data_IF_195575385436
#
_entry.id   IF_195575385436
#
_cell.length_a   1.000
_cell.length_b   1.000
_cell.length_c   1.000
_cell.angle_alpha   90.00
_cell.angle_beta   90.00
_cell.angle_gamma   90.00
#
_symmetry.space_group_name_H-M   'P 1'
#
loop_
_entity.id
_entity.type
_entity.pdbx_description
1 polymer ?
#
# COMPACT_ATOMS: atom_id res chain seq x y z
N UNK A 1 27.31 43.15 2.80
CA UNK A 1 26.91 42.37 1.95
C UNK A 1 27.42 40.96 2.31
N UNK A 2 27.82 39.92 3.62
CA UNK A 2 27.76 38.77 3.69
C UNK A 2 26.70 38.35 4.58
N UNK A 3 25.74 38.95 5.03
CA UNK A 3 24.99 38.55 5.55
C UNK A 3 22.94 37.96 5.29
N UNK A 4 23.31 38.47 3.86
CA UNK A 4 22.00 37.85 2.83
C UNK A 4 22.00 36.53 2.15
N UNK A 5 23.63 35.92 2.26
CA UNK A 5 23.64 34.80 1.47
C UNK A 5 23.83 33.64 2.59
N UNK A 6 24.10 33.77 3.99
CA UNK A 6 23.26 32.88 4.66
C UNK A 6 21.95 32.27 5.17
N UNK A 7 21.01 33.21 4.75
CA UNK A 7 19.72 33.06 5.10
C UNK A 7 18.90 32.22 4.35
N UNK A 8 19.47 31.58 3.17
CA UNK A 8 18.87 30.91 1.81
C UNK A 8 19.38 29.37 2.13
N UNK A 9 20.60 29.12 2.50
CA UNK A 9 21.00 27.76 2.47
C UNK A 9 20.36 26.26 3.27
N UNK A 10 19.28 27.68 4.40
CA UNK A 10 19.14 26.44 5.49
C UNK A 10 17.61 25.53 5.22
N UNK A 11 16.78 26.34 4.33
CA UNK A 11 15.26 25.80 3.79
C UNK A 11 14.88 24.54 3.25
N UNK A 12 16.19 24.05 3.03
CA UNK A 12 15.89 22.34 1.88
C UNK A 12 16.67 21.83 1.98
N UNK A 13 17.26 21.36 3.22
CA UNK A 13 18.50 20.56 3.36
C UNK A 13 18.47 19.18 3.82
N UNK A 14 16.69 19.31 4.54
CA UNK A 14 16.32 17.86 5.50
C UNK A 14 14.90 17.87 5.23
N UNK A 15 14.34 18.24 4.11
CA UNK A 15 13.00 16.97 3.85
C UNK A 15 13.59 15.60 3.92
N UNK A 16 12.62 14.63 5.11
CA UNK A 16 12.66 13.84 4.89
C UNK A 16 11.80 12.94 3.79
N UNK A 17 13.03 12.42 2.75
CA UNK A 17 12.27 11.81 1.46
C UNK A 17 10.81 11.25 1.42
N UNK A 18 10.65 10.84 2.49
CA UNK A 18 9.22 9.86 2.78
C UNK A 18 7.84 10.72 3.49
N UNK A 19 8.45 12.53 3.68
CA UNK A 19 7.51 13.26 3.96
C UNK A 19 6.09 12.77 3.12
N UNK A 20 6.23 13.18 1.38
CA UNK A 20 5.66 12.92 0.60
C UNK A 20 4.74 12.12 0.51
N UNK A 21 5.60 10.98 0.34
CA UNK A 21 5.47 9.45 0.85
C UNK A 21 4.28 9.39 1.40
N UNK A 22 4.31 10.37 2.80
CA UNK A 22 3.53 9.87 3.88
C UNK A 22 2.42 10.79 3.80
N UNK A 23 2.16 11.45 2.76
CA UNK A 23 1.19 12.56 2.34
C UNK A 23 0.17 11.30 1.06
N UNK A 24 0.67 10.54 0.66
CA UNK A 24 0.18 8.93 -0.10
C UNK A 24 -0.27 8.16 0.43
N UNK A 25 -0.06 8.13 1.44
CA UNK A 25 -0.44 6.79 2.56
C UNK A 25 -1.56 7.28 3.27
N UNK A 26 -1.55 8.50 3.57
CA UNK A 26 -2.56 9.09 4.55
C UNK A 26 -3.99 9.05 3.55
N UNK A 27 -3.87 9.45 2.22
CA UNK A 27 -5.11 9.08 1.40
C UNK A 27 -5.78 7.87 1.25
N UNK A 28 -4.97 6.98 1.59
CA UNK A 28 -5.70 5.47 1.93
C UNK A 28 -6.55 5.25 3.30
N UNK A 29 -6.64 6.24 3.70
CA UNK A 29 -7.67 6.91 5.00
C UNK A 29 -8.82 7.21 4.79
N UNK A 30 -9.23 7.55 3.46
CA UNK A 30 -10.22 7.87 2.77
C UNK A 30 -11.37 7.04 2.95
N UNK A 31 -12.60 7.37 2.82
CA UNK A 31 -13.99 6.25 2.88
C UNK A 31 -13.34 5.84 1.34
N UNK A 32 -13.67 4.50 1.22
CA UNK A 32 -14.13 3.45 0.42
C UNK A 32 -14.70 4.11 -1.23
N UNK A 33 -15.79 5.03 -1.07
CA UNK A 33 -16.54 5.40 -2.12
C UNK A 33 -14.89 6.40 -3.10
N UNK A 34 -14.49 7.14 -2.16
CA UNK A 34 -13.76 8.41 -1.95
C UNK A 34 -12.40 7.75 -2.76
N UNK A 35 -11.86 6.21 -2.41
CA UNK A 35 -10.62 5.82 -2.27
C UNK A 35 -11.09 5.14 -3.99
N UNK A 36 -12.25 4.59 -4.41
CA UNK A 36 -12.49 4.45 -5.72
C UNK A 36 -12.53 5.15 -6.53
N UNK A 37 -13.29 6.60 -6.60
CA UNK A 37 -12.96 7.74 -7.57
C UNK A 37 -11.13 8.28 -7.46
N UNK A 38 -10.26 8.17 -6.31
CA UNK A 38 -8.94 8.57 -6.64
C UNK A 38 -8.34 7.30 -7.18
N UNK A 39 -8.52 6.04 -7.05
CA UNK A 39 -8.08 5.17 -7.61
C UNK A 39 -7.79 5.33 -9.10
N UNK A 40 -8.72 6.18 -10.10
CA UNK A 40 -8.38 6.48 -10.87
C UNK A 40 -7.31 7.49 -11.62
N UNK A 41 -6.78 7.51 -10.31
CA UNK A 41 -5.88 9.22 -10.58
C UNK A 41 -4.20 8.45 -9.77
N UNK A 42 -5.25 7.92 -8.75
CA UNK A 42 -3.70 7.63 -7.30
C UNK A 42 -3.70 6.15 -7.37
N UNK A 43 -3.39 5.16 -8.49
CA UNK A 43 -3.21 3.85 -8.54
C UNK A 43 -3.26 3.38 -7.60
N UNK A 44 -4.02 2.50 -6.77
CA UNK A 44 -3.96 1.61 -5.28
C UNK A 44 -4.30 0.39 -6.06
N UNK A 45 -2.84 -0.62 -6.07
CA UNK A 45 -2.75 -2.27 -7.12
C UNK A 45 -2.48 -2.81 -5.21
N UNK A 46 -3.06 -4.15 -5.57
CA UNK A 46 -2.95 -5.45 -4.95
C UNK A 46 -2.25 -6.36 -5.39
N UNK A 47 -1.39 -6.90 -5.14
CA UNK A 47 -0.52 -8.04 -5.56
C UNK A 47 -1.60 -9.26 -5.34
N UNK A 48 -1.81 -10.46 -6.36
CA UNK A 48 -2.67 -11.52 -6.33
C UNK A 48 -2.85 -12.21 -5.23
N UNK A 49 -1.93 -12.49 -4.46
CA UNK A 49 -2.16 -13.41 -3.42
C UNK A 49 -2.80 -12.88 -1.90
N UNK A 50 -2.33 -11.72 -2.08
CA UNK A 50 -3.07 -11.13 -1.23
C UNK A 50 -4.58 -10.21 -1.29
N UNK A 51 -5.01 -9.92 -2.76
CA UNK A 51 -6.26 -9.86 -3.27
C UNK A 51 -6.94 -11.52 -3.33
N UNK A 52 -6.46 -12.25 -3.68
CA UNK A 52 -7.01 -13.33 -3.09
C UNK A 52 -7.43 -13.50 -1.51
N UNK A 53 -6.63 -13.80 -0.44
CA UNK A 53 -7.08 -13.81 0.46
C UNK A 53 -7.94 -12.94 1.27
N UNK A 54 -7.95 -11.80 0.64
CA UNK A 54 -9.01 -10.69 0.99
C UNK A 54 -10.70 -11.15 0.22
N UNK A 55 -10.66 -11.38 -0.87
CA UNK A 55 -11.57 -12.08 -1.41
C UNK A 55 -12.16 -13.35 -1.02
N UNK A 56 -11.55 -14.55 -0.54
CA UNK A 56 -11.91 -15.93 -0.19
C UNK A 56 -12.01 -15.53 1.63
N UNK A 57 -11.77 -14.59 2.30
CA UNK A 57 -12.28 -14.15 3.55
C UNK A 57 -13.36 -13.39 3.58
N UNK A 58 -13.87 -12.89 2.11
CA UNK A 58 -15.56 -12.48 2.12
C UNK A 58 -15.45 -11.08 2.53
N UNK A 59 -14.36 -10.47 3.32
CA UNK A 59 -14.03 -9.62 4.30
C UNK A 59 -13.85 -8.31 3.75
N UNK A 60 -14.56 -7.49 3.14
CA UNK A 60 -14.56 -6.26 3.17
C UNK A 60 -13.83 -5.16 4.17
N UNK A 61 -14.15 -5.39 5.74
CA UNK A 61 -13.69 -5.14 6.43
C UNK A 61 -12.23 -5.68 6.63
N UNK A 62 -11.42 -6.25 6.26
CA UNK A 62 -10.23 -6.82 6.01
C UNK A 62 -9.60 -6.55 5.24
N UNK A 63 -10.05 -5.65 4.23
CA UNK A 63 -9.44 -4.51 3.22
C UNK A 63 -9.18 -3.23 3.96
N UNK A 64 -9.95 -3.06 4.54
CA UNK A 64 -10.20 -1.63 5.08
C UNK A 64 -8.95 -1.69 5.99
N UNK A 65 -8.69 -2.37 6.78
CA UNK A 65 -7.86 -2.82 7.93
C UNK A 65 -6.71 -2.88 7.21
N UNK A 66 -6.35 -3.48 6.04
CA UNK A 66 -5.47 -3.46 5.46
C UNK A 66 -4.43 -2.33 4.84
N UNK A 67 -5.64 -1.18 4.31
CA UNK A 67 -5.52 0.12 4.08
C UNK A 67 -4.92 0.89 5.06
N UNK A 68 -6.00 0.77 5.79
CA UNK A 68 -5.33 1.65 7.45
C UNK A 68 -4.07 1.71 7.77
N UNK A 69 -3.99 -0.29 7.87
CA UNK A 69 -2.22 -0.40 8.61
C UNK A 69 -1.23 0.59 7.79
N UNK A 70 -1.60 0.39 6.67
CA UNK A 70 -0.32 1.27 5.41
C UNK A 70 -0.52 2.53 5.45
N UNK A 71 -1.16 3.41 6.08
CA UNK A 71 -1.87 4.57 6.21
C UNK A 71 -0.62 4.91 7.39
N UNK A 72 -0.77 4.13 8.78
CA UNK A 72 -0.73 4.21 9.81
C UNK A 72 0.79 3.96 10.06
N UNK A 73 1.53 3.02 9.21
CA UNK A 73 2.41 2.28 9.19
C UNK A 73 3.90 3.21 9.34
N UNK A 74 4.42 3.40 10.67
CA UNK A 74 5.73 4.25 10.73
C UNK A 74 7.13 3.59 10.08
N UNK A 75 7.40 4.17 9.20
CA UNK A 75 8.41 3.23 8.89
C UNK A 75 10.15 3.43 9.14
N UNK A 76 10.55 2.25 9.24
CA UNK A 76 12.00 1.98 9.82
C UNK A 76 12.74 1.53 8.68
N UNK A 77 13.51 2.40 8.79
CA UNK A 77 14.48 2.42 7.07
C UNK A 77 15.28 1.55 7.51
N UNK A 78 15.89 0.86 8.40
CA UNK A 78 16.93 -0.21 8.49
C UNK A 78 16.46 -1.68 8.26
N UNK A 79 15.16 -1.88 8.76
CA UNK A 79 14.33 -2.72 8.73
C UNK A 79 13.93 -2.64 6.65
N UNK A 80 13.48 -1.69 6.42
CA UNK A 80 11.78 -1.83 5.57
C UNK A 80 12.74 -1.54 4.23
N UNK A 81 13.77 -0.99 4.45
CA UNK A 81 14.64 -0.70 2.95
C UNK A 81 15.50 -1.70 2.39
N UNK A 82 16.43 -2.07 3.32
CA UNK A 82 17.75 -2.47 2.95
C UNK A 82 16.98 -4.11 2.81
N UNK A 83 16.21 -4.71 2.90
CA UNK A 83 15.69 -6.16 2.96
C UNK A 83 14.90 -6.41 1.54
N UNK A 84 13.81 -5.49 1.80
CA UNK A 84 12.01 -5.99 0.96
C UNK A 84 12.80 -5.03 -0.37
N UNK A 85 13.13 -3.78 -0.44
CA UNK A 85 13.09 -2.78 -1.80
C UNK A 85 11.31 -2.12 -1.41
N UNK A 86 10.73 -2.25 -0.01
CA UNK A 86 9.48 -1.74 -0.03
C UNK A 86 9.61 -0.41 0.84
N UNK A 87 8.33 0.10 0.73
CA UNK A 87 8.32 1.31 1.94
C UNK A 87 8.05 0.96 3.24
N UNK A 88 7.45 0.16 3.47
CA UNK A 88 6.95 -1.07 4.64
C UNK A 88 6.84 -2.34 4.24
N UNK A 89 6.70 -3.25 5.45
CA UNK A 89 6.18 -4.36 5.72
C UNK A 89 5.61 -4.49 7.34
N UNK A 90 4.88 -5.47 7.63
CA UNK A 90 4.04 -5.36 8.99
C UNK A 90 3.67 -7.23 9.04
N UNK A 91 3.71 -7.51 10.32
CA UNK A 91 2.59 -8.56 10.44
C UNK A 91 0.71 -8.37 11.02
N UNK A 92 0.43 -8.55 10.07
CA UNK A 92 -1.49 -8.19 10.26
C UNK A 92 -2.32 -9.54 11.11
N UNK A 93 -2.89 -8.95 12.06
CA UNK A 93 -3.71 -9.93 12.51
C UNK A 93 -4.84 -10.09 11.85
N UNK A 94 -5.48 -10.69 11.11
CA UNK A 94 -5.97 -11.00 10.30
C UNK A 94 -5.65 -12.03 8.89
N UNK A 95 -4.48 -11.96 9.13
CA UNK A 95 -3.76 -12.85 7.56
C UNK A 95 -3.11 -13.88 8.50
N UNK A 96 -3.56 -15.41 7.58
CA UNK A 96 -2.63 -16.14 8.49
C UNK A 96 -0.93 -15.93 8.88
N UNK A 97 -1.06 -16.44 10.32
CA UNK A 97 0.33 -16.85 10.91
C UNK A 97 1.24 -16.90 10.17
N UNK A 98 2.69 -16.07 10.10
CA UNK A 98 3.64 -16.26 9.41
C UNK A 98 3.53 -15.38 8.23
N UNK A 99 2.01 -15.06 7.95
CA UNK A 99 1.86 -13.78 6.42
C UNK A 99 2.58 -12.24 6.79
N UNK A 100 3.07 -11.71 6.11
CA UNK A 100 3.46 -10.24 6.22
C UNK A 100 2.73 -9.37 5.36
N UNK A 101 2.34 -8.26 5.00
CA UNK A 101 1.87 -7.56 4.08
C UNK A 101 3.38 -6.23 3.65
N UNK A 102 3.63 -6.31 2.54
CA UNK A 102 4.33 -5.27 2.11
C UNK A 102 3.96 -4.08 1.63
N UNK A 103 4.16 -2.79 1.51
CA UNK A 103 3.87 -1.93 0.53
C UNK A 103 4.73 -0.91 0.39
N UNK A 104 4.44 -0.74 -1.19
CA UNK A 104 5.88 -0.23 -1.87
C UNK A 104 4.95 1.35 -2.40
N UNK A 105 5.70 2.39 -2.27
CA UNK A 105 5.29 3.52 -3.34
C UNK A 105 5.60 3.70 -4.46
N UNK A 106 4.91 4.43 -5.13
CA UNK A 106 5.24 4.54 -6.57
C UNK A 106 4.87 6.58 -6.96
N UNK A 107 5.38 7.06 -7.98
CA UNK A 107 5.11 8.09 -8.40
C UNK A 107 3.77 8.64 -8.42
N UNK A 108 3.31 7.12 -9.09
CA UNK A 108 1.49 7.01 -9.26
C UNK A 108 0.84 6.28 -8.28
N UNK A 109 1.23 6.33 -7.06
CA UNK A 109 0.59 5.45 -6.29
C UNK A 109 1.01 4.68 -5.46
N UNK A 110 0.10 3.54 -4.47
CA UNK A 110 0.79 2.49 -4.00
C UNK A 110 0.20 0.99 -4.44
N UNK A 111 1.56 0.12 -4.16
CA UNK A 111 1.52 -1.05 -4.41
C UNK A 111 1.36 -1.70 -2.77
N UNK A 112 0.60 -3.25 -2.61
CA UNK A 112 0.07 -3.66 -1.32
C UNK A 112 0.24 -5.08 -1.61
N UNK A 113 1.03 -5.64 -1.45
CA UNK A 113 0.73 -7.57 -1.06
C UNK A 113 1.33 -8.15 -0.02
N UNK A 114 1.20 -9.27 -0.19
CA UNK A 114 2.41 -10.22 0.80
C UNK A 114 3.72 -9.87 0.63
N UNK A 115 4.49 -9.76 1.50
CA UNK A 115 5.85 -9.62 1.38
C UNK A 115 6.66 -11.15 0.61
N UNK A 116 5.77 -12.45 1.15
CA UNK A 116 6.23 -13.02 0.00
C UNK A 116 6.15 -12.55 -1.76
N UNK A 117 5.23 -12.11 -2.00
CA UNK A 117 5.27 -11.63 -3.52
C UNK A 117 6.31 -11.06 -4.00
N UNK A 118 7.13 -10.56 -3.14
CA UNK A 118 8.37 -9.41 -4.00
C UNK A 118 9.05 -10.57 -4.74
N UNK A 119 9.40 -11.66 -4.42
CA UNK A 119 9.81 -12.99 -4.69
C UNK A 119 9.38 -13.21 -6.16
N UNK A 120 8.55 -13.24 -6.07
CA UNK A 120 7.36 -13.65 -7.31
C UNK A 120 7.39 -12.94 -8.37
N UNK A 121 7.37 -11.33 -7.96
CA UNK A 121 7.92 -10.04 -8.51
C UNK A 121 8.84 -9.65 -9.45
N UNK A 122 9.72 -10.45 -8.73
CA UNK A 122 11.05 -10.07 -9.47
C UNK A 122 11.15 -11.59 -10.04
N UNK A 123 10.39 -12.60 -10.47
CA UNK A 123 10.69 -13.91 -11.42
C UNK A 123 9.58 -13.92 -12.38
N UNK A 124 8.45 -13.41 -12.23
CA UNK A 124 7.76 -13.65 -13.25
C UNK A 124 7.55 -11.95 -13.82
N UNK A 125 7.52 -12.64 -15.03
CA UNK A 125 7.61 -11.57 -16.06
C UNK A 125 5.69 -10.84 -16.00
N UNK A 126 4.91 -11.97 -16.21
CA UNK A 126 2.99 -11.43 -16.07
C UNK A 126 2.81 -11.84 -14.45
N UNK A 127 3.33 -11.12 -13.27
CA UNK A 127 2.59 -11.11 -12.54
C UNK A 127 1.74 -10.37 -12.46
N UNK A 128 0.65 -10.82 -11.79
CA UNK A 128 -0.44 -10.12 -11.65
C UNK A 128 -1.32 -9.47 -10.60
N UNK A 129 -1.75 -7.79 -10.95
CA UNK A 129 -1.83 -7.37 -9.98
C UNK A 129 -3.60 -7.19 -10.39
N UNK A 130 -4.57 -6.35 -9.23
CA UNK A 130 -6.09 -5.76 -9.05
C UNK A 130 -5.72 -4.38 -8.41
N UNK A 131 -6.36 -3.27 -9.36
CA UNK A 131 -7.06 -2.25 -8.84
C UNK A 131 -7.98 -2.49 -7.54
N UNK A 132 -8.06 -1.58 -6.95
CA UNK A 132 -8.89 -1.10 -5.93
C UNK A 132 -10.04 -1.49 -6.01
N UNK A 133 -10.89 -0.92 -7.31
CA UNK A 133 -12.18 -1.65 -7.60
C UNK A 133 -12.69 -2.68 -8.41
N UNK A 134 -11.24 -3.51 -8.96
CA UNK A 134 -11.37 -4.59 -9.36
C UNK A 134 -11.69 -5.69 -7.90
N UNK A 135 -10.68 -5.43 -6.94
CA UNK A 135 -11.01 -6.18 -5.50
C UNK A 135 -12.49 -6.12 -4.70
N UNK A 136 -12.55 -5.14 -4.89
CA UNK A 136 -14.42 -4.61 -4.12
C UNK A 136 -15.21 -5.36 -5.24
N UNK A 137 -14.86 -5.31 -6.40
CA UNK A 137 -16.38 -5.74 -6.96
C UNK A 137 -16.19 -7.31 -7.04
N UNK A 138 -14.98 -8.29 -7.15
CA UNK A 138 -14.60 -9.57 -6.41
C UNK A 138 -14.94 -9.79 -5.90
N UNK A 139 -15.26 -9.40 -4.49
CA UNK A 139 -15.36 -9.02 -2.91
C UNK A 139 -16.90 -9.48 -2.98
N UNK A 140 -17.49 -8.14 -3.58
CA UNK A 140 -19.30 -7.96 -3.44
C UNK A 140 -19.76 -9.52 -4.45
N UNK A 141 -19.44 -9.61 -5.71
CA UNK A 141 -19.85 -10.51 -6.31
C UNK A 141 -19.62 -12.10 -5.54
N UNK A 142 -18.63 -12.57 -4.35
CA UNK A 142 -18.63 -13.65 -3.99
C UNK A 142 -19.30 -13.70 -2.41
N UNK A 143 -20.10 -12.07 -2.38
CA UNK A 143 -21.28 -12.43 -1.57
C UNK A 143 -22.50 -12.46 -1.80
N UNK A 144 -22.64 -11.93 -2.89
CA UNK A 144 -23.84 -11.95 -3.96
C UNK A 144 -23.89 -14.09 -3.86
N UNK A 145 -22.81 -14.29 -4.38
CA UNK A 145 -23.02 -16.20 -4.63
C UNK A 145 -22.67 -17.04 -3.52
N UNK A 146 -22.70 -16.59 -2.08
CA UNK A 146 -22.98 -16.87 -0.96
C UNK A 146 -24.00 -17.15 -0.24
N UNK A 147 -25.65 -16.42 -0.99
CA UNK A 147 -26.63 -16.54 -0.51
C UNK A 147 -27.06 -17.54 -1.51
N UNK A 148 -26.87 -18.23 -1.86
CA UNK A 148 -27.69 -19.49 -2.43
C UNK A 148 -26.99 -20.64 -2.03
#
# INVERSE_FOLDING_TARGET
MQDEIKQNADKNTYQNPFSKSQEQRKKLTLPLPKLIELDETFNIVFCCLLAKHIIDTNSLTDLKKVLKAVAEYKIVREKDLLNSHSAGYFSYKGIQENKQVFFKETPSGILIGFLQETEYIAKFEEYKYYTLQELITAIVDALADSDF
#
